data_IF_313823541497
#
_entry.id   IF_313823541497
#
_cell.length_a   1.000
_cell.length_b   1.000
_cell.length_c   1.000
_cell.angle_alpha   90.00
_cell.angle_beta   90.00
_cell.angle_gamma   90.00
#
_symmetry.space_group_name_H-M   'P 1'
#
loop_
_entity.id
_entity.type
_entity.pdbx_description
1 polymer ?
#
# COMPACT_ATOMS: atom_id res chain seq x y z
N UNK A 1 -19.31 -19.72 3.61
CA UNK A 1 -18.49 -18.20 3.09
C UNK A 1 -19.72 -17.35 2.23
N UNK A 2 -20.52 -18.23 0.84
CA UNK A 2 -21.91 -17.47 0.13
C UNK A 2 -22.72 -17.01 1.29
N UNK A 3 -22.80 -17.04 2.28
CA UNK A 3 -24.01 -16.33 3.60
C UNK A 3 -23.27 -15.00 4.12
N UNK A 4 -21.99 -15.10 4.52
CA UNK A 4 -21.21 -13.99 5.17
C UNK A 4 -20.80 -13.03 3.71
N UNK A 5 -20.54 -13.26 2.48
CA UNK A 5 -20.18 -12.19 1.48
C UNK A 5 -21.75 -11.46 1.08
N UNK A 6 -22.79 -11.92 1.80
CA UNK A 6 -24.25 -11.05 1.53
C UNK A 6 -24.46 -9.65 2.27
N UNK A 7 -23.12 -9.93 3.53
CA UNK A 7 -22.89 -8.87 4.44
C UNK A 7 -21.99 -7.52 3.79
N UNK A 8 -21.16 -7.97 2.71
CA UNK A 8 -20.04 -7.78 2.45
C UNK A 8 -20.32 -5.93 1.47
N UNK A 9 -19.88 -5.02 1.32
CA UNK A 9 -20.37 -4.62 0.24
C UNK A 9 -20.33 -2.75 0.97
N UNK A 10 -19.24 -2.13 0.52
CA UNK A 10 -19.23 -0.74 0.94
C UNK A 10 -20.54 0.58 0.61
N UNK A 11 -21.68 0.29 0.29
CA UNK A 11 -22.64 0.89 -0.34
C UNK A 11 -23.72 0.41 0.96
N UNK A 12 -23.09 -0.60 1.79
CA UNK A 12 -24.01 -0.85 3.01
C UNK A 12 -24.24 0.47 3.87
N UNK A 13 -22.82 1.18 3.48
CA UNK A 13 -22.29 2.22 4.58
C UNK A 13 -23.32 3.20 4.50
N UNK A 14 -23.66 3.57 5.11
CA UNK A 14 -25.04 5.56 5.22
C UNK A 14 -24.06 6.30 6.45
N UNK A 15 -23.56 7.45 5.71
CA UNK A 15 -22.91 8.76 6.20
C UNK A 15 -24.13 9.61 6.41
N UNK A 16 -24.46 10.22 7.45
CA UNK A 16 -25.10 11.20 7.51
C UNK A 16 -24.50 12.25 7.91
N UNK A 17 -23.46 13.45 7.28
CA UNK A 17 -22.24 14.05 7.56
C UNK A 17 -22.99 15.42 8.22
N UNK A 18 -24.14 15.62 8.12
CA UNK A 18 -24.63 16.86 8.62
C UNK A 18 -25.27 16.50 10.44
N UNK A 19 -25.19 15.33 10.45
CA UNK A 19 -25.33 14.84 12.36
C UNK A 19 -24.01 14.06 12.70
N UNK A 20 -23.19 13.84 12.15
CA UNK A 20 -22.06 13.33 12.08
C UNK A 20 -22.40 11.78 12.48
N UNK A 21 -23.32 11.09 11.65
CA UNK A 21 -23.90 9.77 12.39
C UNK A 21 -23.43 9.10 11.08
N UNK A 22 -22.52 7.52 11.16
CA UNK A 22 -22.08 7.04 10.39
C UNK A 22 -23.53 5.38 11.02
N UNK A 23 -23.55 4.69 9.80
CA UNK A 23 -24.30 3.53 10.53
C UNK A 23 -24.18 2.22 8.82
N UNK A 24 -24.74 0.78 9.06
CA UNK A 24 -24.85 -0.07 8.41
C UNK A 24 -25.92 -0.18 7.97
N UNK A 25 -26.75 -0.35 6.78
CA UNK A 25 -27.85 -0.55 6.53
C UNK A 25 -28.19 -2.39 6.95
N UNK A 26 -27.35 -3.13 7.21
CA UNK A 26 -27.76 -4.23 7.31
C UNK A 26 -26.78 -4.99 8.84
N UNK A 27 -27.87 -5.21 9.52
CA UNK A 27 -27.62 -6.00 10.35
C UNK A 27 -26.48 -7.00 10.44
N UNK A 28 -25.26 -7.46 11.06
CA UNK A 28 -24.22 -8.41 11.35
C UNK A 28 -23.37 -8.03 10.38
N UNK A 29 -23.34 -6.68 9.99
CA UNK A 29 -22.24 -6.47 9.03
C UNK A 29 -21.17 -6.11 9.71
N UNK A 30 -19.80 -5.55 9.45
CA UNK A 30 -19.06 -5.37 10.10
C UNK A 30 -18.37 -4.00 9.18
N UNK A 31 -17.70 -2.95 9.87
CA UNK A 31 -16.44 -2.20 8.98
C UNK A 31 -15.23 -2.60 9.68
N UNK A 32 -13.99 -2.63 8.66
CA UNK A 32 -12.62 -2.93 8.92
C UNK A 32 -12.08 -1.89 8.10
N UNK A 33 -10.89 -1.29 9.00
CA UNK A 33 -10.61 -0.40 8.21
C UNK A 33 -8.89 -0.73 8.00
N UNK A 34 -8.64 -2.14 8.32
CA UNK A 34 -7.73 -2.51 8.41
C UNK A 34 -6.28 -2.12 7.05
N UNK A 35 -7.00 -1.73 6.28
CA UNK A 35 -6.08 -1.32 4.99
C UNK A 35 -6.23 -0.20 4.21
N UNK A 36 -6.77 0.96 5.23
CA UNK A 36 -6.25 2.39 5.32
C UNK A 36 -5.94 2.89 6.51
N UNK A 37 -6.57 2.80 7.40
CA UNK A 37 -5.95 3.09 8.84
C UNK A 37 -4.91 3.79 9.36
N UNK A 38 -3.85 2.77 8.54
CA UNK A 38 -2.54 3.37 8.86
C UNK A 38 -2.37 4.66 8.07
N UNK A 39 -2.97 4.70 6.69
CA UNK A 39 -2.30 5.59 6.02
C UNK A 39 -3.25 7.40 6.44
N UNK A 40 -3.93 7.00 6.96
CA UNK A 40 -4.79 8.11 7.56
C UNK A 40 -4.13 8.49 9.31
N UNK A 41 -3.70 7.20 10.07
CA UNK A 41 -2.91 7.91 11.32
C UNK A 41 -1.38 8.44 10.60
N UNK A 42 -0.83 8.14 9.67
CA UNK A 42 0.36 8.55 9.15
C UNK A 42 0.18 10.25 8.76
N UNK A 43 -1.04 10.51 7.83
CA UNK A 43 -0.94 12.12 7.32
C UNK A 43 -1.49 12.76 8.80
N UNK A 44 -2.22 12.33 9.81
CA UNK A 44 -2.77 12.92 11.02
C UNK A 44 -1.80 13.07 11.70
N UNK A 45 -0.43 12.39 11.54
CA UNK A 45 0.79 12.77 12.63
C UNK A 45 1.72 13.79 11.56
N UNK A 46 2.00 13.88 10.40
CA UNK A 46 2.00 15.03 9.86
C UNK A 46 2.15 15.97 9.57
N UNK A 47 0.41 16.26 9.52
CA UNK A 47 -0.61 17.53 9.91
C UNK A 47 0.01 18.35 11.31
N UNK A 48 -0.02 16.91 12.25
CA UNK A 48 0.21 17.65 14.00
C UNK A 48 2.03 17.93 13.93
N UNK A 49 2.84 17.26 12.84
CA UNK A 49 3.96 18.21 13.12
C UNK A 49 4.08 19.62 12.56
N UNK A 50 3.31 19.29 11.17
CA UNK A 50 3.35 21.14 10.81
C UNK A 50 2.53 22.30 11.60
N UNK A 51 1.57 21.56 12.54
CA UNK A 51 1.10 22.72 13.57
C UNK A 51 2.17 22.92 14.43
N UNK A 52 2.90 21.91 14.64
CA UNK A 52 3.74 21.89 15.71
C UNK A 52 5.71 23.15 14.99
N UNK A 53 5.14 23.53 14.12
CA UNK A 53 6.60 24.00 13.14
C UNK A 53 7.19 23.19 13.08
N UNK A 54 7.44 22.03 12.80
CA UNK A 54 8.43 20.68 12.38
C UNK A 54 8.48 20.72 10.80
N UNK A 55 9.56 21.00 10.37
CA UNK A 55 9.83 21.32 9.06
C UNK A 55 10.78 19.59 8.51
N UNK A 56 11.12 18.89 9.18
CA UNK A 56 11.69 17.42 8.96
C UNK A 56 11.00 16.20 9.45
N UNK A 57 10.43 15.17 9.16
CA UNK A 57 10.03 14.49 9.93
C UNK A 57 9.79 13.16 8.94
N UNK A 58 9.95 11.93 9.78
CA UNK A 58 9.70 10.37 9.38
C UNK A 58 9.15 9.33 10.07
N UNK A 59 7.99 9.31 9.48
CA UNK A 59 6.40 8.20 10.39
C UNK A 59 6.71 7.20 10.23
N UNK A 60 6.58 5.92 10.32
CA UNK A 60 6.74 5.14 10.38
C UNK A 60 4.99 3.76 10.93
N UNK A 61 3.84 3.87 10.07
CA UNK A 61 3.51 2.76 10.95
C UNK A 61 3.27 1.34 10.47
N UNK A 62 4.01 0.37 10.56
CA UNK A 62 3.84 -0.91 10.52
C UNK A 62 4.91 -0.88 8.88
N UNK A 63 5.36 -0.09 8.66
CA UNK A 63 5.68 0.04 6.78
C UNK A 63 4.79 0.72 5.98
N UNK A 64 3.89 1.48 6.40
CA UNK A 64 3.46 2.53 6.14
C UNK A 64 4.47 3.98 6.47
N UNK A 65 5.15 4.05 5.15
CA UNK A 65 6.03 4.64 5.94
C UNK A 65 5.21 6.75 4.92
N UNK A 66 5.61 8.07 6.05
CA UNK A 66 5.25 9.33 5.28
C UNK A 66 6.05 10.01 5.82
N UNK A 67 6.80 10.91 4.77
CA UNK A 67 7.76 11.98 5.24
C UNK A 67 7.33 12.74 5.03
N UNK A 68 8.06 14.01 5.98
CA UNK A 68 8.06 15.61 5.43
C UNK A 68 9.34 16.47 5.49
N UNK A 69 9.12 17.30 4.68
CA UNK A 69 10.39 17.96 3.68
C UNK A 69 11.62 17.08 3.63
N UNK A 70 12.85 17.22 3.59
CA UNK A 70 14.25 16.29 3.35
C UNK A 70 14.72 16.18 5.02
N UNK A 71 15.73 15.17 4.52
CA UNK A 71 16.98 14.95 6.16
C UNK A 71 17.14 16.23 6.56
N UNK A 72 17.75 16.26 7.23
CA UNK A 72 18.67 17.08 8.06
C UNK A 72 19.90 17.53 7.28
N UNK A 73 20.26 16.93 6.72
CA UNK A 73 21.45 17.08 5.28
C UNK A 73 21.30 17.46 4.26
N UNK A 74 19.62 17.51 4.24
CA UNK A 74 19.01 18.54 3.19
C UNK A 74 19.05 17.02 1.73
N UNK A 75 19.60 16.09 2.16
CA UNK A 75 19.01 14.86 1.03
C UNK A 75 17.49 14.28 1.41
N UNK A 76 17.11 13.42 0.24
CA UNK A 76 15.64 13.24 0.25
C UNK A 76 15.98 11.68 1.34
N UNK A 77 14.51 11.32 1.58
CA UNK A 77 14.45 10.22 2.57
C UNK A 77 15.06 9.05 1.73
N UNK A 78 15.86 7.96 2.08
CA UNK A 78 15.83 6.61 1.66
C UNK A 78 14.75 5.49 2.28
N UNK A 79 13.71 5.45 1.40
CA UNK A 79 12.72 4.51 1.99
C UNK A 79 13.40 2.92 1.22
N UNK A 80 13.76 1.79 2.16
CA UNK A 80 13.72 0.56 1.82
C UNK A 80 12.47 0.11 1.44
N UNK A 81 12.03 -1.35 -0.08
CA UNK A 81 11.14 -1.98 -0.35
C UNK A 81 11.51 -3.38 0.09
N UNK A 82 10.82 -3.78 1.21
CA UNK A 82 11.10 -5.32 1.76
C UNK A 82 10.90 -6.05 0.53
N UNK A 83 12.02 -7.10 0.63
CA UNK A 83 11.90 -8.23 -0.42
C UNK A 83 10.91 -9.37 0.15
N UNK A 84 9.91 -9.73 -0.74
CA UNK A 84 8.85 -10.82 -0.62
C UNK A 84 9.87 -12.25 -0.35
N UNK A 85 10.51 -12.42 -0.27
CA UNK A 85 10.83 -14.19 -0.17
C UNK A 85 11.97 -14.05 0.89
N UNK A 86 12.55 -13.23 1.21
CA UNK A 86 13.49 -12.96 2.42
C UNK A 86 12.92 -12.38 3.13
N UNK A 87 13.93 -12.39 4.37
CA UNK A 87 13.70 -12.61 5.94
C UNK A 87 13.21 -10.81 6.39
N UNK A 88 12.35 -10.40 7.13
CA UNK A 88 12.23 -9.23 6.87
C UNK A 88 13.35 -7.88 7.65
N UNK A 89 13.61 -7.00 6.98
CA UNK A 89 14.90 -6.39 6.97
C UNK A 89 15.79 -6.27 5.93
N UNK A 90 15.51 -7.48 4.86
CA UNK A 90 16.37 -7.34 3.73
C UNK A 90 15.27 -6.90 2.36
N UNK A 91 16.01 -6.10 1.97
CA UNK A 91 15.35 -4.60 0.83
C UNK A 91 15.62 -4.95 -0.19
N UNK A 92 14.84 -5.52 -1.33
CA UNK A 92 15.29 -5.49 -3.17
C UNK A 92 15.71 -4.27 -3.28
N UNK A 93 15.06 -3.04 -3.45
CA UNK A 93 14.89 -1.99 -3.94
C UNK A 93 15.08 -0.84 -2.75
N UNK A 94 15.12 0.58 -3.12
CA UNK A 94 15.00 1.78 -2.26
C UNK A 94 14.21 2.53 -3.06
N UNK A 95 13.53 3.35 -2.65
CA UNK A 95 12.99 5.01 -3.01
C UNK A 95 13.67 6.25 -2.80
N UNK A 96 13.97 7.00 -3.21
CA UNK A 96 14.25 8.13 -2.45
C UNK A 96 13.32 9.25 -2.88
N UNK A 97 12.47 10.05 -1.47
CA UNK A 97 11.05 10.47 -1.63
C UNK A 97 11.83 11.51 -0.69
N UNK A 98 10.67 13.15 -0.87
CA UNK A 98 10.57 13.65 0.34
C UNK A 98 8.94 14.23 -0.27
N UNK A 99 8.52 15.04 0.84
CA UNK A 99 7.35 15.01 1.36
C UNK A 99 6.18 14.34 0.63
N UNK A 100 6.79 12.55 0.88
CA UNK A 100 5.55 11.50 0.29
C UNK A 100 5.52 10.22 1.07
N UNK A 101 4.32 9.70 1.01
CA UNK A 101 3.96 8.34 1.37
C UNK A 101 5.27 6.86 0.79
N UNK A 102 5.19 6.48 1.26
CA UNK A 102 5.99 4.86 0.82
C UNK A 102 4.80 3.58 1.42
N UNK A 103 4.52 3.03 0.83
CA UNK A 103 2.60 2.31 1.56
C UNK A 103 3.13 0.48 0.59
N UNK A 104 3.38 -0.33 1.32
CA UNK A 104 3.24 -1.45 0.66
C UNK A 104 2.34 -2.77 1.15
N UNK A 105 1.47 -3.01 0.26
CA UNK A 105 0.77 -4.17 0.33
C UNK A 105 1.19 -5.28 -0.48
N UNK A 106 1.38 -6.45 0.52
CA UNK A 106 1.84 -8.08 -0.33
C UNK A 106 1.64 -9.05 0.86
N UNK A 107 1.29 -10.42 0.07
CA UNK A 107 1.03 -11.39 0.46
C UNK A 107 1.78 -12.26 1.74
N UNK A 108 2.98 -11.54 1.84
CA UNK A 108 4.11 -12.30 2.62
C UNK A 108 4.19 -12.24 3.94
N UNK A 109 3.35 -10.74 4.12
CA UNK A 109 2.99 -9.90 5.76
C UNK A 109 2.78 -10.73 6.71
N UNK A 110 1.36 -10.96 6.59
CA UNK A 110 1.11 -11.55 7.33
C UNK A 110 0.03 -12.98 6.32
N UNK A 111 0.34 -14.33 7.27
CA UNK A 111 -0.33 -15.88 5.82
C UNK A 111 -0.50 -16.65 7.39
N UNK A 112 -1.04 -17.91 6.93
CA UNK A 112 -1.22 -18.84 7.92
C UNK A 112 -0.96 -20.50 6.50
N UNK A 113 -0.77 -21.41 7.56
CA UNK A 113 -0.80 -22.18 6.04
C UNK A 113 -1.55 -24.11 6.54
N UNK A 114 -2.54 -24.05 6.25
CA UNK A 114 -2.87 -25.20 6.30
C UNK A 114 -2.88 -26.26 4.61
N UNK A 115 -2.68 -27.59 5.31
CA UNK A 115 -2.77 -28.62 4.26
C UNK A 115 -1.86 -28.15 3.36
N UNK A 116 -0.49 -27.55 3.54
CA UNK A 116 0.24 -26.79 2.56
C UNK A 116 -0.06 -25.85 1.41
N UNK A 117 -1.51 -25.50 1.78
CA UNK A 117 -1.76 -24.18 0.95
C UNK A 117 -1.33 -22.61 1.90
N UNK A 118 -1.37 -21.94 1.78
CA UNK A 118 -1.02 -20.40 2.18
C UNK A 118 -2.25 -19.93 1.73
N UNK A 119 -2.66 -18.84 3.07
CA UNK A 119 -3.59 -18.19 3.53
C UNK A 119 -3.12 -17.01 4.18
N UNK A 120 -3.37 -15.60 2.93
CA UNK A 120 -2.41 -14.46 3.55
C UNK A 120 -3.91 -13.31 3.61
N UNK A 121 -3.87 -12.42 4.63
CA UNK A 121 -4.76 -11.63 5.33
C UNK A 121 -5.68 -10.47 4.01
N UNK A 122 -4.38 -10.41 2.79
CA UNK A 122 -5.71 -9.20 2.06
C UNK A 122 -6.42 -10.17 1.25
N UNK A 123 -8.00 -9.97 1.68
CA UNK A 123 -8.76 -11.18 0.86
C UNK A 123 -9.67 -9.96 -0.63
N UNK A 124 -10.14 -11.20 -0.63
CA UNK A 124 -11.00 -10.34 -2.29
C UNK A 124 -12.55 -10.49 -1.82
N UNK A 125 -13.10 -9.69 -1.96
CA UNK A 125 -14.42 -8.99 -1.47
C UNK A 125 -15.32 -9.79 -2.82
N UNK A 126 -14.64 -10.58 -3.71
CA UNK A 126 -16.02 -11.13 -5.18
C UNK A 126 -15.66 -12.69 -4.29
N UNK A 127 -14.68 -13.18 -3.58
CA UNK A 127 -14.71 -14.67 -3.42
C UNK A 127 -14.88 -14.88 -1.98
N UNK A 128 -14.41 -14.11 -1.08
CA UNK A 128 -14.16 -14.32 0.52
C UNK A 128 -13.07 -15.06 0.94
N UNK A 129 -11.68 -14.88 -0.12
CA UNK A 129 -10.65 -15.91 0.29
C UNK A 129 -10.09 -14.97 -0.06
N UNK A 130 -8.50 -15.30 0.44
CA UNK A 130 -7.31 -14.26 0.01
C UNK A 130 -7.34 -14.13 -1.33
N UNK A 131 -6.98 -13.21 -1.82
CA UNK A 131 -6.94 -12.97 -3.77
C UNK A 131 -5.56 -13.32 -4.20
N UNK A 132 -6.30 -14.40 -5.05
CA UNK A 132 -5.20 -14.80 -6.19
C UNK A 132 -4.40 -13.83 -7.13
N UNK A 133 -3.69 -13.43 -6.60
CA UNK A 133 -3.24 -11.88 -7.28
C UNK A 133 -1.65 -12.45 -8.58
N UNK A 134 -1.79 -11.80 -9.80
CA UNK A 134 -0.37 -12.30 -9.98
C UNK A 134 0.90 -11.72 -10.07
N UNK A 135 0.71 -10.70 -8.71
CA UNK A 135 1.76 -9.50 -7.75
C UNK A 135 2.04 -10.19 -6.22
N UNK A 136 3.45 -9.86 -6.16
CA UNK A 136 3.53 -10.68 -4.98
C UNK A 136 3.88 -9.04 -3.78
N UNK A 137 3.81 -8.05 -4.43
CA UNK A 137 3.60 -7.02 -3.49
C UNK A 137 3.55 -5.38 -4.48
N UNK A 138 2.82 -4.75 -4.06
CA UNK A 138 2.56 -3.22 -4.76
C UNK A 138 2.69 -2.14 -3.63
N UNK A 139 3.92 -1.17 -4.06
CA UNK A 139 4.02 -0.19 -3.54
C UNK A 139 3.84 1.09 -4.43
N UNK A 140 3.06 1.66 -3.05
CA UNK A 140 2.55 3.20 -3.55
C UNK A 140 3.00 3.99 -3.47
N UNK A 141 3.38 5.37 -4.38
CA UNK A 141 4.09 6.47 -4.07
C UNK A 141 3.44 7.91 -3.99
N UNK A 142 2.57 8.64 -2.94
CA UNK A 142 2.09 9.86 -2.99
C UNK A 142 1.96 10.76 -1.84
N UNK A 143 1.66 11.77 -2.36
CA UNK A 143 1.56 12.56 -1.28
C UNK A 143 0.57 12.22 -0.37
N UNK A 144 -0.65 11.60 -0.06
CA UNK A 144 -1.90 11.55 0.68
C UNK A 144 -1.52 10.05 0.95
N UNK A 145 -1.28 9.38 2.37
CA UNK A 145 -0.73 8.30 3.05
C UNK A 145 -2.29 7.72 2.42
N UNK A 146 -2.92 7.92 3.23
CA UNK A 146 -4.40 7.28 3.59
C UNK A 146 -4.75 6.74 1.71
N UNK A 147 -4.38 7.83 0.71
CA UNK A 147 -4.40 7.15 -0.77
C UNK A 147 -3.88 6.33 -1.05
N UNK A 148 -2.42 6.24 -0.26
CA UNK A 148 -1.52 5.20 -0.91
C UNK A 148 -1.74 3.93 -0.40
N UNK A 149 -2.39 3.99 1.23
CA UNK A 149 -2.71 2.50 2.00
C UNK A 149 -3.65 1.65 0.79
N UNK A 150 -4.67 2.92 0.71
CA UNK A 150 -6.17 2.16 0.17
C UNK A 150 -5.60 1.83 -1.15
N UNK A 151 -5.38 2.72 -2.05
CA UNK A 151 -4.79 2.06 -3.52
C UNK A 151 -3.94 0.63 -3.43
N UNK A 152 -2.83 0.77 -2.33
CA UNK A 152 -1.99 -0.41 -2.66
C UNK A 152 -2.74 -1.92 -2.55
N UNK A 153 -3.39 -1.88 -1.19
CA UNK A 153 -4.42 -2.87 -1.13
C UNK A 153 -5.52 -3.00 -2.41
N UNK A 154 -6.28 -1.59 -3.13
CA UNK A 154 -6.83 -2.38 -3.99
C UNK A 154 -5.84 -3.15 -5.51
N UNK A 155 -5.15 -2.09 -5.87
CA UNK A 155 -4.12 -2.75 -7.17
C UNK A 155 -3.58 -4.06 -6.67
N UNK A 156 -3.11 -4.61 -5.41
CA UNK A 156 -3.12 -6.02 -5.23
C UNK A 156 -4.19 -7.15 -5.54
N UNK A 157 -5.26 -6.86 -5.18
CA UNK A 157 -6.45 -7.07 -5.27
C UNK A 157 -6.84 -7.65 -6.85
N UNK A 158 -6.47 -6.19 -7.46
CA UNK A 158 -7.07 -6.12 -9.23
C UNK A 158 -5.96 -7.00 -10.21
N UNK A 159 -4.45 -7.26 -9.60
CA UNK A 159 -3.55 -7.42 -10.39
C UNK A 159 -3.14 -6.56 -11.21
N UNK A 160 -1.64 -7.03 -12.10
CA UNK A 160 -0.95 -5.86 -12.60
C UNK A 160 -1.24 -5.35 -13.99
N UNK A 161 -2.47 -5.95 -14.50
CA UNK A 161 -2.95 -4.74 -15.49
C UNK A 161 -3.95 -3.83 -14.63
N UNK A 162 -4.82 -4.28 -14.23
CA UNK A 162 -5.92 -3.57 -13.62
C UNK A 162 -5.37 -2.37 -12.63
N UNK A 163 -3.91 -2.87 -11.82
CA UNK A 163 -3.56 -1.98 -10.66
C UNK A 163 -2.55 -0.60 -11.57
N UNK A 164 -2.05 -1.25 -12.04
CA UNK A 164 -1.45 -0.13 -13.86
C UNK A 164 -2.65 0.93 -14.14
N UNK A 165 -3.91 0.49 -14.54
CA UNK A 165 -4.61 1.66 -14.96
C UNK A 165 -5.62 2.23 -14.03
N UNK A 166 -5.82 1.66 -12.69
CA UNK A 166 -5.97 2.60 -11.88
C UNK A 166 -4.69 3.60 -10.92
N UNK A 167 -3.33 3.33 -11.07
CA UNK A 167 -3.14 4.56 -10.72
C UNK A 167 -2.54 5.28 -11.48
N UNK A 168 -2.79 5.21 -12.67
CA UNK A 168 -2.70 6.14 -13.75
C UNK A 168 -3.79 7.17 -14.01
N UNK A 169 -4.91 6.40 -13.62
CA UNK A 169 -6.36 8.07 -12.73
C UNK A 169 -5.68 8.56 -11.35
N UNK A 170 -4.86 8.31 -10.91
CA UNK A 170 -4.22 8.96 -10.03
C UNK A 170 -3.01 10.43 -10.50
N UNK A 171 -3.57 11.49 -10.33
CA UNK A 171 -2.28 12.47 -10.15
C UNK A 171 -1.47 12.17 -9.13
N UNK A 172 -0.09 12.53 -9.65
CA UNK A 172 0.94 12.44 -8.51
C UNK A 172 1.17 11.47 -7.96
N UNK A 173 0.52 10.20 -8.16
CA UNK A 173 0.54 8.50 -7.51
C UNK A 173 1.95 8.08 -8.51
N UNK A 174 2.53 7.66 -7.96
CA UNK A 174 3.29 6.40 -8.32
C UNK A 174 3.10 5.10 -7.94
N UNK A 175 4.13 4.15 -8.33
CA UNK A 175 3.83 2.92 -7.81
C UNK A 175 5.24 1.48 -8.07
N UNK A 176 5.41 0.72 -7.61
CA UNK A 176 6.62 -0.23 -7.83
C UNK A 176 5.61 -1.46 -7.75
N UNK A 177 5.60 -2.04 -8.81
CA UNK A 177 5.09 -3.44 -8.96
C UNK A 177 5.41 -4.60 -8.67
N UNK A 178 5.84 -5.55 -8.21
CA UNK A 178 6.35 -6.75 -7.81
C UNK A 178 5.42 -7.83 -8.39
N UNK A 179 5.57 -8.97 -9.39
CA UNK A 179 5.40 -10.00 -9.79
C UNK A 179 5.59 -11.36 -9.36
N UNK A 180 4.58 -12.14 -9.43
CA UNK A 180 5.28 -13.83 -9.28
C UNK A 180 6.44 -14.03 -9.86
N UNK A 181 6.65 -14.22 -10.93
CA UNK A 181 7.50 -14.31 -11.93
C UNK A 181 8.91 -12.92 -11.92
N UNK A 182 9.06 -12.29 -10.84
CA UNK A 182 10.40 -11.54 -10.25
C UNK A 182 10.79 -10.51 -11.54
N UNK A 183 9.19 -10.30 -11.84
CA UNK A 183 9.20 -8.64 -12.56
C UNK A 183 9.08 -7.43 -11.53
N UNK A 184 9.87 -6.30 -11.69
CA UNK A 184 9.22 -4.99 -11.23
C UNK A 184 8.96 -3.71 -12.14
N UNK A 185 7.29 -3.76 -12.16
CA UNK A 185 6.98 -2.73 -13.15
C UNK A 185 6.72 -1.40 -12.27
N UNK A 186 7.69 0.05 -12.81
CA UNK A 186 7.57 1.21 -12.34
C UNK A 186 6.80 1.92 -12.95
N UNK A 187 5.74 2.69 -12.46
CA UNK A 187 5.11 4.05 -13.46
C UNK A 187 6.82 5.38 -13.48
N UNK A 188 6.06 6.34 -13.94
CA UNK A 188 7.18 7.02 -14.97
C UNK A 188 7.81 7.46 -13.70
N UNK A 189 6.61 8.24 -13.03
CA UNK A 189 7.23 9.63 -12.30
C UNK A 189 9.07 8.95 -10.93
N UNK A 190 8.38 7.87 -10.80
CA UNK A 190 9.76 7.27 -9.94
C UNK A 190 10.93 6.91 -10.36
N UNK A 191 10.78 6.50 -11.88
CA UNK A 191 12.16 5.84 -12.37
C UNK A 191 13.38 6.46 -12.34
N UNK A 192 13.89 7.13 -12.06
CA UNK A 192 14.56 8.01 -11.75
C UNK A 192 15.54 8.22 -9.98
N UNK A 193 14.31 7.17 -9.62
CA UNK A 193 14.11 8.00 -7.72
C UNK A 193 14.20 6.14 -6.86
N UNK A 194 14.25 5.58 -7.73
CA UNK A 194 14.22 4.05 -7.63
C UNK A 194 15.20 3.20 -8.15
N UNK A 195 16.40 2.39 -6.91
CA UNK A 195 17.21 1.80 -7.11
C UNK A 195 17.57 0.46 -6.51
N UNK A 196 17.90 -0.19 -7.28
CA UNK A 196 17.61 -1.64 -6.73
C UNK A 196 19.35 -2.02 -5.61
N UNK A 197 18.98 -2.91 -5.21
CA UNK A 197 20.25 -2.90 -4.23
C UNK A 197 20.90 -4.53 -4.35
N UNK A 198 21.95 -5.01 -3.56
CA UNK A 198 22.62 -6.00 -4.29
C UNK A 198 21.69 -7.52 -3.86
N UNK A 199 20.80 -7.57 -3.47
CA UNK A 199 19.76 -8.62 -3.12
C UNK A 199 18.62 -8.62 -4.23
N UNK A 200 18.82 -8.22 -5.45
CA UNK A 200 17.77 -7.65 -6.43
C UNK A 200 18.09 -8.97 -7.84
N UNK A 201 19.17 -9.18 -7.61
CA UNK A 201 19.68 -10.15 -8.75
C UNK A 201 18.80 -10.96 -9.28
N UNK A 202 18.01 -11.50 -9.05
CA UNK A 202 16.92 -12.26 -9.29
C UNK A 202 15.49 -11.31 -9.55
N UNK A 203 15.65 -10.16 -10.10
CA UNK A 203 14.72 -9.37 -10.66
C UNK A 203 15.05 -8.58 -11.78
N UNK A 204 14.06 -8.57 -12.48
CA UNK A 204 14.44 -8.08 -13.86
C UNK A 204 13.60 -6.79 -13.73
N UNK A 205 14.03 -5.32 -14.01
CA UNK A 205 12.92 -4.30 -14.01
C UNK A 205 12.90 -3.49 -15.24
N UNK A 206 11.48 -3.39 -15.28
CA UNK A 206 10.54 -2.49 -16.10
C UNK A 206 10.11 -0.93 -16.18
N UNK A 207 10.73 -0.50 -16.52
CA UNK A 207 10.28 1.54 -16.63
C UNK A 207 8.92 1.54 -17.54
N UNK A 208 7.74 1.66 -17.14
CA UNK A 208 6.72 1.75 -17.98
C UNK A 208 6.37 3.35 -18.59
N UNK A 209 6.27 3.50 -20.03
CA UNK A 209 6.66 4.35 -20.96
C UNK A 209 5.13 4.87 -21.14
#
# INVERSE_FOLDING_TARGET
>A
MSKLLKLVGYKQIKIDDANGMAGLARQGGAVDLGGIAKGYAADACIELYKSMNVKSAFVNFGGNVKTLGKKPDGNDWVIGIQHPHKQRGKKFGVVLVSNKSVVTSGAYERYFVVNGKRYHHILDCRTGWPSDSDLESVTVICENSTQADALSTAAFVMGLEKAMEIIDKFDETDAVLVTKDKKIYLTKGIKNNFYLTESSSEYSCYALA
#
